data_IF_650165399876
#
_entry.id   IF_650165399876
#
_cell.length_a   1.000
_cell.length_b   1.000
_cell.length_c   1.000
_cell.angle_alpha   90.00
_cell.angle_beta   90.00
_cell.angle_gamma   90.00
#
_symmetry.space_group_name_H-M   'P 1'
#
loop_
_entity.id
_entity.type
_entity.pdbx_description
1 polymer ?
#
# COMPACT_ATOMS: atom_id res chain seq x y z
N UNK A 1 -12.87 -14.19 17.30
CA UNK A 1 -12.26 -13.18 16.09
C UNK A 1 -10.71 -13.53 15.98
N UNK A 2 -10.36 -13.28 14.78
CA UNK A 2 -8.83 -13.57 14.43
C UNK A 2 -8.32 -11.54 14.86
N UNK A 3 -7.34 -12.03 15.76
CA UNK A 3 -6.64 -10.80 16.41
C UNK A 3 -6.03 -10.29 14.74
N UNK A 4 -6.22 -9.76 13.65
CA UNK A 4 -5.89 -8.77 12.63
C UNK A 4 -4.58 -8.35 13.33
N UNK A 5 -3.26 -8.88 12.84
CA UNK A 5 -1.87 -8.02 13.08
C UNK A 5 -1.80 -6.52 12.47
N UNK A 6 -1.91 -5.40 13.81
CA UNK A 6 -2.07 -3.90 14.07
C UNK A 6 -0.84 -3.77 12.83
N UNK A 7 0.62 -4.42 13.01
CA UNK A 7 1.56 -3.94 11.66
C UNK A 7 1.13 -4.56 10.69
N UNK A 8 0.53 -5.52 10.43
CA UNK A 8 -0.22 -6.06 9.03
C UNK A 8 -0.87 -4.66 8.40
N UNK A 9 -1.59 -4.17 9.34
CA UNK A 9 -3.33 -3.39 8.83
C UNK A 9 -2.42 -1.77 8.58
N UNK A 10 -1.22 -1.40 9.20
CA UNK A 10 -0.39 -0.29 9.12
C UNK A 10 0.33 -0.51 8.04
N UNK A 11 0.77 -1.26 7.53
CA UNK A 11 1.52 -1.73 6.46
C UNK A 11 0.86 -1.67 5.03
N UNK A 12 -0.67 -1.65 5.29
CA UNK A 12 -1.22 -1.46 4.18
C UNK A 12 -1.78 -0.05 3.61
N UNK A 13 -1.67 1.03 4.83
CA UNK A 13 -1.71 2.06 4.70
C UNK A 13 -0.68 2.42 3.54
N UNK A 14 -0.62 3.85 2.88
CA UNK A 14 -0.25 4.05 1.84
C UNK A 14 0.32 5.29 2.27
N UNK A 15 1.42 5.97 1.92
CA UNK A 15 2.99 6.83 2.56
C UNK A 15 2.23 8.32 3.07
N UNK A 16 0.97 9.04 2.87
CA UNK A 16 0.58 10.19 3.12
C UNK A 16 -0.02 9.56 4.67
N UNK A 17 -0.97 8.49 4.17
CA UNK A 17 -2.27 7.93 5.52
C UNK A 17 -1.21 7.48 7.13
N UNK A 18 0.12 7.06 6.17
CA UNK A 18 1.21 6.61 7.18
C UNK A 18 1.68 7.19 7.97
N UNK A 19 2.76 8.62 7.45
CA UNK A 19 2.85 9.65 8.10
C UNK A 19 1.90 9.79 8.58
N UNK A 20 0.88 10.55 8.53
CA UNK A 20 -0.04 10.64 9.36
C UNK A 20 -0.43 10.67 10.39
N UNK A 21 -0.50 9.19 10.86
CA UNK A 21 -0.87 8.72 11.46
C UNK A 21 0.36 8.54 12.51
N UNK A 22 2.04 8.41 12.32
CA UNK A 22 2.88 9.12 12.80
C UNK A 22 2.70 10.39 13.80
N UNK A 23 2.56 11.38 12.81
CA UNK A 23 2.27 12.82 13.17
C UNK A 23 1.38 12.50 14.22
N UNK A 24 0.20 12.57 14.34
CA UNK A 24 -0.88 11.82 15.02
C UNK A 24 -0.41 11.23 16.74
N UNK A 25 0.80 10.19 16.52
CA UNK A 25 0.91 9.82 17.58
C UNK A 25 1.93 10.69 17.96
N UNK A 26 3.19 11.53 17.16
CA UNK A 26 3.43 12.77 17.98
C UNK A 26 3.09 13.37 18.68
N UNK A 27 1.87 13.60 17.89
CA UNK A 27 0.58 15.15 18.60
C UNK A 27 0.09 14.51 19.61
N UNK A 28 -0.65 13.17 19.74
CA UNK A 28 -0.70 12.41 21.05
C UNK A 28 0.50 12.21 22.30
N UNK A 29 1.78 12.33 21.91
CA UNK A 29 2.37 12.43 22.87
C UNK A 29 2.65 13.57 23.53
N UNK A 30 2.83 14.53 22.68
CA UNK A 30 2.90 16.09 22.86
C UNK A 30 2.35 16.71 23.77
N UNK A 31 0.66 16.03 23.61
CA UNK A 31 0.05 16.45 24.67
C UNK A 31 -0.45 15.69 25.73
N UNK A 32 0.31 14.49 25.97
CA UNK A 32 0.40 13.56 27.43
C UNK A 32 -1.17 12.90 26.82
N UNK A 33 -1.80 12.38 25.42
CA UNK A 33 -3.02 11.63 25.76
C UNK A 33 -2.63 10.48 26.00
N UNK A 34 -3.65 9.75 25.93
CA UNK A 34 -3.46 8.19 26.40
C UNK A 34 -3.44 7.02 25.39
N UNK A 35 -4.41 7.57 24.23
CA UNK A 35 -4.58 7.06 22.89
C UNK A 35 -4.72 7.73 21.91
N UNK A 36 -3.85 7.34 20.63
CA UNK A 36 -4.52 8.22 19.24
C UNK A 36 -5.91 7.61 19.38
N UNK A 37 -6.52 9.14 18.77
CA UNK A 37 -8.47 8.80 18.62
C UNK A 37 -8.27 9.05 17.10
N UNK A 38 -9.52 9.08 16.69
CA UNK A 38 -9.99 9.19 15.95
C UNK A 38 -9.51 10.85 15.16
N UNK A 39 -9.71 12.41 15.83
CA UNK A 39 -9.58 13.31 15.86
C UNK A 39 -7.94 13.84 15.86
N UNK A 40 -7.22 12.97 16.30
CA UNK A 40 -5.47 13.16 16.17
C UNK A 40 -5.10 12.74 14.70
N UNK A 41 -5.76 11.52 14.28
CA UNK A 41 -5.33 11.33 12.75
C UNK A 41 -6.09 12.20 11.74
N UNK A 42 -7.05 12.15 11.88
CA UNK A 42 -7.99 12.88 11.44
C UNK A 42 -7.36 14.51 11.18
N UNK A 43 -6.74 15.03 11.72
CA UNK A 43 -6.46 16.47 12.09
C UNK A 43 -5.02 16.46 11.16
N UNK A 44 -4.34 15.17 11.31
CA UNK A 44 -3.21 14.66 10.39
C UNK A 44 -2.97 14.73 9.16
N UNK A 45 -4.26 14.03 8.63
CA UNK A 45 -5.06 13.55 7.20
C UNK A 45 -5.42 14.98 6.67
N UNK A 46 -5.79 16.08 7.28
CA UNK A 46 -6.52 16.93 6.22
C UNK A 46 -5.48 18.51 6.55
N UNK A 47 -4.42 17.96 6.87
CA UNK A 47 -3.01 18.77 6.64
C UNK A 47 -2.56 19.05 5.19
N UNK A 48 -2.48 17.94 4.40
CA UNK A 48 -2.31 18.03 3.09
C UNK A 48 -3.36 18.43 2.47
N UNK A 49 -2.78 19.84 1.28
CA UNK A 49 -3.71 20.62 0.37
C UNK A 49 -3.58 19.62 -0.91
N UNK A 50 -3.60 19.03 -1.40
CA UNK A 50 -3.51 18.36 -2.27
C UNK A 50 -3.54 16.54 -2.02
N UNK A 51 -3.48 16.04 -0.74
CA UNK A 51 -4.41 15.00 -0.48
C UNK A 51 -5.85 14.86 -0.52
N UNK A 52 -6.31 13.37 -0.51
CA UNK A 52 -8.00 13.04 -0.66
C UNK A 52 -8.55 13.93 -0.09
N UNK A 53 -8.15 13.72 1.46
CA UNK A 53 -8.88 14.68 2.25
C UNK A 53 -9.27 16.03 2.15
N UNK A 54 -8.33 16.74 1.26
CA UNK A 54 -8.78 17.87 0.83
C UNK A 54 -9.32 18.20 -0.41
N UNK A 55 -9.43 16.69 -1.26
CA UNK A 55 -10.11 16.81 -2.15
C UNK A 55 -12.18 16.39 -1.79
N UNK A 56 -12.31 15.43 -0.70
CA UNK A 56 -13.40 15.62 -0.13
C UNK A 56 -13.99 16.50 0.18
N UNK A 57 -13.16 17.35 1.36
CA UNK A 57 -13.73 18.61 1.80
C UNK A 57 -13.59 20.08 0.79
N UNK A 58 -13.35 20.01 -0.21
CA UNK A 58 -13.80 20.50 -1.31
C UNK A 58 -15.00 20.24 -2.27
N UNK A 59 -15.21 18.88 -2.15
CA UNK A 59 -16.40 18.83 -2.97
C UNK A 59 -17.78 19.30 -2.28
N UNK A 60 -17.57 18.96 -0.75
CA UNK A 60 -18.57 19.20 0.25
C UNK A 60 -18.99 20.24 0.94
N UNK A 61 -17.98 21.18 0.01
CA UNK A 61 -17.68 22.98 0.67
C UNK A 61 -17.18 23.09 2.04
N UNK A 62 -16.81 22.08 2.95
CA UNK A 62 -15.93 21.69 3.88
C UNK A 62 -15.06 22.97 4.37
N UNK A 63 -15.15 23.67 4.80
CA UNK A 63 -14.05 24.49 5.53
C UNK A 63 -12.22 23.77 6.12
N UNK A 64 -11.74 23.71 5.37
CA UNK A 64 -10.22 22.54 6.01
C UNK A 64 -9.55 23.24 7.33
N UNK A 65 -9.53 24.67 7.59
CA UNK A 65 -9.03 25.87 8.62
C UNK A 65 -10.05 25.24 9.58
N UNK A 66 -11.84 25.84 9.43
CA UNK A 66 -12.44 25.53 10.22
C UNK A 66 -12.23 24.05 11.04
N UNK A 67 -12.71 23.25 10.54
CA UNK A 67 -12.37 21.70 10.43
C UNK A 67 -10.75 21.39 11.25
N UNK A 68 -9.50 22.00 11.40
CA UNK A 68 -8.79 22.19 11.91
C UNK A 68 -8.47 22.69 13.47
N UNK A 69 -9.06 23.94 13.03
CA UNK A 69 -9.45 24.76 14.74
C UNK A 69 -10.49 23.81 15.92
N UNK A 70 -11.51 23.26 15.09
CA UNK A 70 -12.82 22.58 15.98
C UNK A 70 -12.19 21.42 16.18
N UNK A 71 -11.14 20.08 15.29
CA UNK A 71 -10.70 19.24 15.70
C UNK A 71 -9.58 20.00 16.85
N UNK A 72 -8.89 20.44 16.92
CA UNK A 72 -8.08 20.85 17.96
C UNK A 72 -8.72 21.56 19.11
N UNK A 73 -9.89 22.01 19.21
CA UNK A 73 -10.58 22.48 20.23
C UNK A 73 -11.18 21.19 21.06
N UNK A 74 -11.82 20.04 20.10
CA UNK A 74 -12.01 18.69 21.16
C UNK A 74 -10.85 18.03 21.55
N UNK A 75 -9.38 18.30 20.67
CA UNK A 75 -8.44 17.52 21.50
C UNK A 75 -8.39 18.00 22.59
N UNK A 76 -8.62 19.17 22.43
CA UNK A 76 -8.56 19.81 24.36
C UNK A 76 -8.82 19.37 25.23
N UNK A 77 -10.45 18.27 24.64
CA UNK A 77 -11.12 18.25 26.09
C UNK A 77 -10.50 16.84 25.93
N UNK A 78 -9.47 16.53 25.58
CA UNK A 78 -9.34 14.75 26.28
C UNK A 78 -8.58 15.00 27.41
N UNK A 79 -8.57 13.38 28.13
CA UNK A 79 -7.88 13.64 29.45
C UNK A 79 -6.12 13.46 29.02
N UNK A 80 -5.01 14.12 29.92
CA UNK A 80 -3.95 14.35 29.82
C UNK A 80 -3.42 13.70 31.11
N UNK A 81 -2.03 13.28 30.97
CA UNK A 81 -1.04 13.18 31.76
C UNK A 81 -0.79 11.18 31.76
N UNK A 82 -0.75 11.00 30.37
CA UNK A 82 -0.06 9.76 30.01
C UNK A 82 1.64 9.77 29.88
N UNK A 83 1.62 9.24 30.75
CA UNK A 83 3.60 9.03 30.64
C UNK A 83 4.14 8.01 30.27
N UNK A 84 3.05 6.90 29.40
CA UNK A 84 3.37 6.44 28.54
C UNK A 84 3.40 6.58 26.67
N UNK A 85 3.67 5.82 26.10
CA UNK A 85 4.09 5.71 24.47
C UNK A 85 2.31 5.25 24.13
N UNK A 86 1.82 6.38 23.62
CA UNK A 86 0.47 6.64 23.10
C UNK A 86 -0.17 5.36 22.65
N UNK A 87 -1.54 4.18 22.56
CA UNK A 87 -1.65 3.27 22.01
C UNK A 87 -2.38 3.82 20.84
N UNK A 88 -2.65 2.98 20.08
CA UNK A 88 -4.07 3.45 19.08
C UNK A 88 -5.32 2.70 19.65
N UNK A 89 -6.26 3.64 19.42
CA UNK A 89 -7.67 3.64 20.05
C UNK A 89 -8.29 2.54 19.31
N UNK A 90 -9.62 1.93 19.59
CA UNK A 90 -9.53 0.89 18.88
C UNK A 90 -10.79 0.89 17.86
N UNK A 91 -11.35 2.57 17.85
CA UNK A 91 -12.03 2.62 16.86
C UNK A 91 -11.09 3.24 15.92
N UNK A 92 -9.94 3.58 15.70
CA UNK A 92 -8.56 3.77 14.74
C UNK A 92 -8.89 2.35 14.03
N UNK A 93 -8.09 1.14 14.47
CA UNK A 93 -7.89 -0.18 14.58
C UNK A 93 -9.34 -0.61 13.47
N UNK A 94 -10.58 -0.59 13.80
CA UNK A 94 -11.78 -0.85 14.00
C UNK A 94 -11.88 0.03 11.53
N UNK A 95 -11.48 1.30 12.42
CA UNK A 95 -11.63 2.26 10.88
C UNK A 95 -10.68 1.38 9.90
N UNK A 96 -9.60 1.31 9.95
CA UNK A 96 -8.19 0.81 9.25
C UNK A 96 -8.96 -0.39 8.19
N UNK A 97 -9.33 -1.35 9.63
CA UNK A 97 -9.99 -2.62 8.60
C UNK A 97 -11.24 -2.74 7.46
N UNK A 98 -11.91 -1.80 8.21
CA UNK A 98 -13.11 -1.20 7.22
C UNK A 98 -12.59 -0.50 6.13
N UNK A 99 -11.41 0.19 6.19
CA UNK A 99 -11.54 1.36 4.94
C UNK A 99 -10.50 0.58 3.98
N UNK A 100 -9.99 -1.03 4.57
CA UNK A 100 -9.05 -2.14 3.66
C UNK A 100 -10.04 -2.64 3.12
N UNK A 101 -11.09 -3.25 3.58
CA UNK A 101 -12.14 -3.81 2.57
C UNK A 101 -13.02 -3.14 1.70
N UNK A 102 -13.14 -1.39 2.35
CA UNK A 102 -13.25 -1.21 1.27
C UNK A 102 -12.37 -0.67 -0.43
N UNK A 103 -11.30 -0.23 -0.03
CA UNK A 103 -9.80 0.32 -0.82
C UNK A 103 -9.72 -1.42 -1.71
N UNK A 104 -9.42 -2.88 -0.79
CA UNK A 104 -9.39 -3.63 -1.29
C UNK A 104 -10.21 -4.93 -1.92
N UNK A 105 -11.73 -4.49 -1.52
CA UNK A 105 -12.42 -5.58 -2.37
C UNK A 105 -13.75 -4.36 -3.19
N UNK A 106 -14.22 -3.17 -3.01
CA UNK A 106 -14.28 -2.57 -3.94
C UNK A 106 -14.14 -1.96 -4.87
N UNK A 107 -12.74 -1.28 -4.38
CA UNK A 107 -11.60 -0.57 -5.05
C UNK A 107 -10.34 -1.05 -6.06
N UNK A 108 -10.48 -2.36 -5.82
CA UNK A 108 -9.10 -2.99 -6.25
C UNK A 108 -7.87 -2.93 -6.35
N UNK A 109 -7.43 -1.85 -4.74
CA UNK A 109 -6.65 -1.08 -4.41
C UNK A 109 -5.72 -1.98 -3.07
N UNK A 110 -4.34 -1.91 -3.91
CA UNK A 110 -2.98 -2.48 -2.65
C UNK A 110 -2.98 -1.49 -1.58
N UNK A 111 -3.49 -1.03 -1.33
CA UNK A 111 -3.40 0.63 -0.13
C UNK A 111 -4.38 1.00 0.12
N UNK A 112 -4.89 1.55 1.26
CA UNK A 112 -5.46 2.94 2.05
C UNK A 112 -5.46 3.76 2.03
N UNK A 113 -5.29 4.48 1.40
CA UNK A 113 -5.45 6.00 0.65
C UNK A 113 -6.62 7.05 1.99
N UNK A 114 -5.91 8.06 2.24
CA UNK A 114 -6.79 9.19 3.18
C UNK A 114 -8.25 9.07 2.93
N UNK A 115 -8.61 9.21 1.81
CA UNK A 115 -9.95 9.29 1.69
C UNK A 115 -10.92 8.11 1.93
N UNK A 116 -10.12 6.68 1.92
CA UNK A 116 -10.81 5.73 2.53
C UNK A 116 -10.95 5.86 4.44
N UNK A 117 -9.73 5.87 4.71
CA UNK A 117 -9.94 6.62 5.97
C UNK A 117 -10.57 7.35 6.56
N UNK A 118 -11.35 8.22 5.62
CA UNK A 118 -12.09 9.41 6.47
C UNK A 118 -13.46 9.02 6.12
N UNK A 119 -14.04 8.03 4.61
CA UNK A 119 -14.59 7.13 4.53
C UNK A 119 -14.73 6.33 6.04
N UNK A 120 -14.45 5.64 6.54
CA UNK A 120 -14.14 4.48 6.90
C UNK A 120 -14.50 5.18 8.61
N UNK A 121 -14.31 6.73 9.08
CA UNK A 121 -14.57 6.53 10.40
C UNK A 121 -15.62 7.15 10.32
N UNK A 122 -16.47 7.95 9.13
CA UNK A 122 -17.68 8.80 8.71
C UNK A 122 -18.88 7.37 8.64
N UNK A 123 -18.42 6.24 8.46
CA UNK A 123 -19.57 5.08 8.16
C UNK A 123 -19.36 4.22 9.49
N UNK A 124 -18.69 4.71 10.82
CA UNK A 124 -19.23 4.29 11.64
C UNK A 124 -20.04 5.19 12.56
N UNK A 125 -21.12 4.40 13.41
CA UNK A 125 -21.99 5.55 14.00
C UNK A 125 -21.80 5.99 15.03
N UNK A 126 -20.79 4.97 15.81
CA UNK A 126 -20.68 5.77 16.79
C UNK A 126 -19.33 6.89 16.60
N UNK A 127 -17.83 6.60 16.10
CA UNK A 127 -16.69 7.40 15.49
C UNK A 127 -17.77 8.86 14.79
N UNK A 128 -18.21 8.28 13.86
CA UNK A 128 -19.30 9.41 12.95
C UNK A 128 -19.70 10.53 13.99
N UNK A 129 -20.98 10.80 14.98
CA UNK A 129 -21.25 11.00 16.20
C UNK A 129 -20.13 12.01 16.73
N UNK A 130 -19.07 11.22 17.27
CA UNK A 130 -17.93 11.99 18.03
C UNK A 130 -17.75 13.14 17.10
N UNK A 131 -17.46 12.82 15.89
CA UNK A 131 -16.80 13.63 14.80
C UNK A 131 -17.50 14.79 14.39
N UNK A 132 -18.96 14.62 14.61
CA UNK A 132 -19.82 15.38 13.91
C UNK A 132 -19.94 16.07 15.01
N UNK A 133 -19.94 15.92 16.45
CA UNK A 133 -20.22 16.79 17.55
C UNK A 133 -18.84 17.86 17.85
N UNK A 134 -17.53 17.26 17.46
CA UNK A 134 -16.23 17.50 17.14
C UNK A 134 -16.08 19.02 16.01
N UNK A 135 -16.79 18.89 14.80
CA UNK A 135 -16.83 19.64 13.87
C UNK A 135 -18.09 19.54 13.34
N UNK A 136 -18.95 20.54 12.91
CA UNK A 136 -19.82 20.67 11.79
C UNK A 136 -19.51 20.77 10.68
N UNK A 137 -17.95 20.62 9.68
CA UNK A 137 -18.05 20.49 8.73
C UNK A 137 -18.14 19.29 8.51
N UNK A 138 -18.45 18.39 9.38
CA UNK A 138 -17.52 16.80 8.75
C UNK A 138 -19.16 16.07 8.94
N UNK A 139 -20.36 16.90 9.60
CA UNK A 139 -22.09 16.93 9.07
C UNK A 139 -22.03 17.09 7.79
N UNK A 140 -21.47 17.70 7.07
CA UNK A 140 -21.53 18.17 5.58
C UNK A 140 -21.27 17.15 4.35
N UNK A 141 -20.64 15.71 5.15
CA UNK A 141 -20.02 14.46 4.34
C UNK A 141 -20.72 13.54 4.71
N UNK A 142 -22.05 12.96 3.90
CA UNK A 142 -22.52 11.61 4.14
C UNK A 142 -22.13 10.47 3.24
N UNK A 143 -22.01 9.70 4.54
CA UNK A 143 -21.07 8.69 4.46
C UNK A 143 -21.19 7.72 2.93
N UNK A 144 -22.65 7.54 2.73
CA UNK A 144 -23.07 6.46 1.69
C UNK A 144 -22.51 7.40 0.39
N UNK A 145 -22.82 8.20 0.04
CA UNK A 145 -22.72 9.64 -0.85
C UNK A 145 -21.04 9.30 -1.34
N UNK A 146 -20.15 9.82 -0.08
CA UNK A 146 -18.82 9.49 0.02
C UNK A 146 -18.48 8.25 -0.32
N UNK A 147 -18.82 6.87 -0.15
CA UNK A 147 -18.57 5.85 -0.58
C UNK A 147 -18.70 6.06 -2.03
N UNK A 148 -19.63 5.91 -2.82
CA UNK A 148 -20.22 5.88 -3.48
C UNK A 148 -19.19 6.92 -4.55
N UNK A 149 -18.94 7.98 -4.43
CA UNK A 149 -18.43 9.05 -5.35
C UNK A 149 -17.21 9.01 -4.90
N UNK A 150 -16.32 8.23 -3.92
CA UNK A 150 -14.98 8.29 -3.68
C UNK A 150 -14.15 8.29 -4.34
N UNK A 151 -14.02 7.14 -5.78
CA UNK A 151 -13.09 7.30 -6.58
C UNK A 151 -13.05 8.23 -7.59
N UNK A 152 -14.31 9.17 -7.53
CA UNK A 152 -14.56 9.81 -8.59
C UNK A 152 -13.98 11.10 -8.16
N UNK A 153 -14.50 11.53 -7.01
CA UNK A 153 -13.57 12.67 -5.86
C UNK A 153 -12.32 13.10 -5.81
N UNK A 154 -11.81 11.85 -5.85
CA UNK A 154 -10.27 11.38 -5.22
C UNK A 154 -9.34 11.44 -6.36
N UNK A 155 -9.82 11.10 -7.90
CA UNK A 155 -9.01 10.86 -9.00
C UNK A 155 -7.99 11.88 -9.58
N UNK A 156 -7.84 12.76 -8.92
CA UNK A 156 -7.50 14.17 -9.24
C UNK A 156 -5.93 14.25 -8.15
N UNK A 157 -5.99 13.32 -7.07
CA UNK A 157 -5.04 13.96 -5.54
C UNK A 157 -3.97 12.74 -6.19
N UNK A 158 -2.93 13.98 -5.28
CA UNK A 158 -1.47 13.34 -5.76
C UNK A 158 -1.39 11.78 -5.22
N UNK A 159 -2.48 11.31 -4.23
CA UNK A 159 -2.43 9.88 -3.62
C UNK A 159 -3.38 9.51 -4.70
N UNK A 160 -4.03 9.30 -5.74
CA UNK A 160 -4.21 8.83 -7.06
C UNK A 160 -3.30 8.80 -7.85
N UNK A 161 -2.59 9.65 -8.19
CA UNK A 161 -0.89 9.49 -8.57
C UNK A 161 -0.64 8.70 -8.52
N UNK A 162 -0.05 8.53 -7.27
CA UNK A 162 1.16 7.90 -6.18
C UNK A 162 0.66 6.41 -6.64
N UNK A 163 -0.63 5.79 -6.73
CA UNK A 163 -1.45 4.47 -6.26
C UNK A 163 -0.87 4.21 -7.88
N UNK A 164 -1.58 5.38 -8.72
CA UNK A 164 -1.26 4.71 -10.46
C UNK A 164 0.38 4.52 -10.57
N UNK A 165 1.14 5.21 -9.70
CA UNK A 165 2.17 5.23 -10.30
C UNK A 165 3.10 4.03 -9.61
N UNK A 166 2.78 3.30 -8.48
CA UNK A 166 2.94 2.15 -7.92
C UNK A 166 1.99 1.02 -8.62
N UNK A 167 0.64 1.07 -9.19
CA UNK A 167 0.39 0.40 -10.03
C UNK A 167 0.74 0.27 -11.75
N UNK A 168 1.33 1.74 -12.03
CA UNK A 168 1.90 1.76 -13.36
C UNK A 168 3.26 0.93 -13.36
N UNK A 169 4.02 0.31 -14.23
CA UNK A 169 5.43 -0.41 -14.40
C UNK A 169 6.03 1.35 -14.94
N UNK A 170 7.45 2.07 -14.15
CA UNK A 170 7.57 3.03 -14.44
C UNK A 170 7.65 3.43 -16.47
N UNK A 171 6.68 4.33 -16.78
CA UNK A 171 6.27 4.01 -18.21
C UNK A 171 7.29 5.49 -18.61
N UNK A 172 8.32 5.52 -18.78
CA UNK A 172 9.31 6.25 -20.26
C UNK A 172 8.77 6.04 -21.01
N UNK A 173 8.70 7.85 -21.37
CA UNK A 173 8.32 8.23 -23.22
C UNK A 173 8.73 7.02 -24.12
N UNK A 174 7.43 7.05 -24.86
CA UNK A 174 7.84 6.38 -26.34
C UNK A 174 5.94 5.66 -26.91
N UNK A 175 5.73 6.78 -27.58
CA UNK A 175 4.31 5.98 -28.19
C UNK A 175 4.08 4.95 -28.77
N UNK A 176 3.05 3.95 -28.16
CA UNK A 176 2.93 2.38 -29.07
C UNK A 176 1.80 2.75 -28.71
N UNK A 177 0.79 2.69 -29.71
CA UNK A 177 -0.74 1.97 -28.98
C UNK A 177 -1.13 0.64 -28.38
N UNK A 178 -1.90 0.50 -27.38
CA UNK A 178 -2.51 -0.52 -27.00
C UNK A 178 -3.17 -1.70 -27.88
N UNK A 179 -2.45 -2.92 -27.62
CA UNK A 179 -2.73 -4.15 -28.50
C UNK A 179 -3.52 -5.28 -27.59
N UNK A 180 -4.51 -5.31 -27.94
CA UNK A 180 -5.41 -6.35 -27.34
C UNK A 180 -4.97 -7.66 -27.17
N UNK A 181 -4.95 -8.18 -26.52
CA UNK A 181 -4.27 -9.69 -26.55
C UNK A 181 -3.57 -10.24 -25.00
N UNK A 182 -4.37 -11.08 -24.33
CA UNK A 182 -3.92 -11.74 -23.29
C UNK A 182 -3.08 -11.67 -22.16
N UNK A 183 -3.57 -10.92 -20.94
CA UNK A 183 -3.51 -11.53 -19.82
C UNK A 183 -3.22 -12.67 -19.25
N UNK A 184 -2.22 -13.25 -19.59
CA UNK A 184 -2.21 -14.99 -18.87
C UNK A 184 -1.53 -14.42 -17.24
N UNK A 185 -1.95 -15.32 -16.08
CA UNK A 185 -2.17 -15.08 -14.93
C UNK A 185 -0.96 -14.77 -14.49
N UNK A 186 -0.05 -15.93 -14.92
CA UNK A 186 1.27 -15.24 -15.61
C UNK A 186 2.17 -13.31 -14.86
N UNK A 187 0.86 -12.95 -16.19
CA UNK A 187 1.64 -11.69 -16.08
C UNK A 187 0.90 -10.50 -15.01
N UNK A 188 -0.47 -11.03 -14.75
CA UNK A 188 -1.21 -10.64 -13.59
C UNK A 188 -0.45 -10.80 -12.12
N UNK A 189 0.49 -11.65 -11.91
CA UNK A 189 0.84 -12.11 -10.55
C UNK A 189 2.55 -11.85 -10.58
N UNK A 190 3.13 -11.75 -10.98
CA UNK A 190 4.61 -11.90 -11.68
C UNK A 190 5.25 -10.87 -12.24
N UNK A 191 6.24 -9.93 -12.10
CA UNK A 191 6.82 -8.72 -12.17
C UNK A 191 8.29 -9.36 -13.28
N UNK A 192 8.46 -9.17 -14.41
CA UNK A 192 9.81 -9.64 -15.20
C UNK A 192 11.27 -8.62 -14.85
N UNK A 193 11.66 -9.21 -14.14
CA UNK A 193 12.78 -8.64 -13.90
C UNK A 193 14.02 -9.05 -15.18
N UNK A 194 14.07 -9.69 -15.85
CA UNK A 194 14.55 -9.91 -17.27
C UNK A 194 14.40 -8.69 -18.16
N UNK A 195 13.00 -8.25 -17.97
CA UNK A 195 12.51 -7.71 -18.93
C UNK A 195 13.06 -5.68 -18.55
N UNK A 196 13.08 -5.73 -16.96
CA UNK A 196 13.49 -4.88 -16.60
C UNK A 196 14.44 -4.52 -16.47
N UNK A 197 15.68 -5.37 -16.79
CA UNK A 197 16.81 -5.61 -16.79
C UNK A 197 17.78 -5.07 -18.06
N UNK A 198 17.05 -5.35 -18.81
CA UNK A 198 17.18 -4.96 -20.24
C UNK A 198 16.49 -4.04 -20.87
N UNK A 199 15.40 -3.19 -19.99
CA UNK A 199 15.47 -1.46 -20.19
C UNK A 199 16.13 -1.00 -19.48
N UNK A 200 17.40 -1.47 -18.25
CA UNK A 200 18.14 -0.76 -17.96
C UNK A 200 17.26 0.04 -16.68
N UNK A 201 16.26 -0.51 -15.84
CA UNK A 201 15.49 -0.14 -15.35
C UNK A 201 15.74 -1.02 -13.65
N UNK A 202 17.04 -1.57 -13.35
CA UNK A 202 17.28 -2.44 -12.26
C UNK A 202 18.82 -1.71 -11.92
N UNK A 203 18.67 -1.12 -11.01
CA UNK A 203 20.08 -0.40 -10.36
C UNK A 203 21.48 -1.37 -10.35
N UNK A 204 22.60 -0.70 -10.82
CA UNK A 204 24.12 -2.02 -10.60
C UNK A 204 23.81 -2.70 -9.51
N UNK A 205 24.12 -3.97 -9.29
CA UNK A 205 24.19 -4.58 -8.17
C UNK A 205 25.65 -4.79 -8.11
N UNK A 206 26.19 -4.18 -6.54
CA UNK A 206 27.81 -4.14 -6.45
C UNK A 206 28.06 -5.24 -5.26
N UNK A 207 28.70 -6.07 -5.27
CA UNK A 207 29.64 -6.91 -3.92
C UNK A 207 28.92 -8.18 -3.85
N UNK A 208 27.97 -8.72 -5.05
CA UNK A 208 27.14 -9.85 -4.73
C UNK A 208 27.26 -10.92 -5.68
N UNK A 209 28.40 -10.66 -6.63
CA UNK A 209 29.11 -11.80 -7.40
C UNK A 209 28.99 -13.47 -7.22
N UNK A 210 29.17 -13.65 -6.06
CA UNK A 210 29.56 -14.75 -5.18
C UNK A 210 28.19 -15.26 -5.77
N UNK A 211 27.69 -14.60 -4.77
CA UNK A 211 25.85 -15.21 -4.76
C UNK A 211 25.34 -15.67 -6.02
N UNK A 212 25.50 -14.65 -6.54
CA UNK A 212 24.71 -14.47 -8.16
C UNK A 212 25.32 -15.43 -9.02
N UNK A 213 26.29 -15.79 -8.55
CA UNK A 213 27.47 -17.16 -9.37
C UNK A 213 26.90 -18.17 -8.78
N UNK A 214 26.76 -18.58 -7.17
CA UNK A 214 26.51 -19.63 -6.68
C UNK A 214 25.20 -20.05 -7.13
N UNK A 215 23.77 -19.03 -7.63
CA UNK A 215 22.56 -19.14 -8.28
C UNK A 215 22.26 -19.67 -9.38
N UNK A 216 23.45 -19.16 -10.18
CA UNK A 216 23.71 -20.19 -11.43
C UNK A 216 24.35 -21.24 -11.46
N UNK A 217 25.11 -21.63 -10.43
CA UNK A 217 25.67 -22.94 -10.48
C UNK A 217 24.39 -23.76 -9.77
N UNK A 218 23.69 -23.73 -9.32
CA UNK A 218 23.02 -24.39 -8.81
C UNK A 218 21.72 -24.39 -9.68
N UNK A 219 21.11 -23.64 -10.33
CA UNK A 219 19.61 -23.20 -11.61
C UNK A 219 20.48 -24.37 -12.88
N UNK A 220 21.94 -24.42 -12.78
CA UNK A 220 22.27 -25.22 -13.92
C UNK A 220 22.38 -27.11 -13.84
N UNK A 221 22.55 -27.03 -12.63
CA UNK A 221 22.01 -28.91 -11.90
C UNK A 221 21.07 -29.24 -12.88
N UNK A 222 21.26 -30.44 -13.25
CA UNK A 222 20.41 -31.57 -13.68
C UNK A 222 19.15 -31.96 -12.35
N UNK A 223 19.43 -32.18 -11.15
CA UNK A 223 18.56 -31.98 -10.15
C UNK A 223 18.50 -31.10 -8.99
N UNK A 224 18.03 -30.94 -8.40
CA UNK A 224 17.99 -29.81 -6.79
C UNK A 224 18.70 -28.60 -7.71
N UNK A 225 17.96 -27.89 -8.36
CA UNK A 225 18.29 -26.70 -8.98
C UNK A 225 17.61 -25.79 -8.58
N UNK A 226 17.11 -25.68 -6.99
CA UNK A 226 15.97 -24.78 -7.02
C UNK A 226 16.97 -23.91 -5.64
N UNK A 227 17.48 -22.61 -5.84
CA UNK A 227 18.39 -22.03 -4.91
C UNK A 227 17.47 -21.08 -3.72
N UNK A 228 17.86 -21.24 -2.79
CA UNK A 228 17.11 -20.72 -1.31
C UNK A 228 18.44 -19.43 -0.55
N UNK A 229 17.80 -18.37 -0.88
CA UNK A 229 18.39 -17.12 -0.66
C UNK A 229 17.83 -16.87 0.93
N UNK A 230 19.05 -17.56 1.99
CA UNK A 230 18.47 -16.80 3.40
C UNK A 230 19.41 -15.51 3.83
N UNK A 231 18.84 -15.06 4.88
CA UNK A 231 19.49 -14.34 5.67
C UNK A 231 18.52 -13.05 6.08
N UNK A 232 18.91 -12.39 7.34
CA UNK A 232 18.22 -10.83 8.04
C UNK A 232 17.38 -10.17 7.05
N UNK A 233 16.20 -9.58 7.29
CA UNK A 233 15.81 -8.51 6.69
C UNK A 233 16.78 -7.14 6.41
N UNK A 234 16.74 -7.16 4.95
CA UNK A 234 17.29 -5.87 4.47
C UNK A 234 18.69 -6.23 4.27
N UNK A 235 19.13 -7.41 4.04
CA UNK A 235 20.53 -7.64 3.76
C UNK A 235 21.14 -7.96 2.04
N UNK A 236 20.06 -7.18 1.14
CA UNK A 236 19.56 -7.95 0.17
C UNK A 236 19.67 -8.88 -1.03
N UNK A 237 18.52 -9.98 -0.43
CA UNK A 237 18.47 -11.08 -0.70
C UNK A 237 17.58 -10.78 -2.13
N UNK A 238 16.88 -9.55 -2.58
CA UNK A 238 16.45 -9.20 -3.65
C UNK A 238 17.29 -8.81 -4.77
N UNK A 239 18.43 -8.13 -4.27
CA UNK A 239 19.36 -7.63 -5.11
C UNK A 239 20.22 -8.42 -5.72
N UNK A 240 20.25 -9.67 -5.28
CA UNK A 240 21.12 -10.75 -5.32
C UNK A 240 20.36 -11.50 -6.84
N UNK A 241 18.60 -11.84 -6.70
CA UNK A 241 17.47 -11.74 -7.80
C UNK A 241 17.79 -10.64 -9.08
N UNK A 242 17.97 -9.73 -9.07
CA UNK A 242 18.28 -8.51 -9.71
C UNK A 242 19.58 -8.47 -10.66
N UNK A 243 20.25 -8.70 -9.90
CA UNK A 243 21.60 -9.01 -10.54
C UNK A 243 21.72 -10.25 -11.05
N UNK A 244 21.05 -11.32 -11.14
CA UNK A 244 21.20 -12.15 -11.88
C UNK A 244 20.30 -11.87 -13.01
N UNK A 245 19.19 -11.49 -12.70
CA UNK A 245 18.25 -10.57 -14.27
C UNK A 245 19.22 -9.68 -15.09
N UNK A 246 20.37 -8.85 -14.55
CA UNK A 246 21.06 -8.29 -15.08
C UNK A 246 22.14 -8.98 -15.96
N UNK A 247 22.93 -9.84 -15.41
CA UNK A 247 23.55 -11.17 -15.84
C UNK A 247 23.31 -11.96 -17.20
N UNK A 248 21.84 -12.00 -16.86
CA UNK A 248 20.84 -12.99 -18.19
C UNK A 248 20.86 -11.43 -19.54
N UNK A 249 20.34 -10.44 -19.02
CA UNK A 249 20.03 -9.52 -19.89
C UNK A 249 21.37 -9.01 -20.60
N UNK A 250 22.90 -9.23 -19.69
CA UNK A 250 24.05 -9.11 -20.70
C UNK A 250 24.83 -10.14 -21.52
N UNK A 251 23.70 -11.19 -21.20
CA UNK A 251 24.58 -12.61 -21.38
C UNK A 251 25.33 -12.77 -20.98
N UNK A 252 25.95 -12.84 -20.10
CA UNK A 252 26.87 -13.59 -18.87
C UNK A 252 26.28 -14.34 -17.96
N UNK A 253 26.14 -15.90 -18.63
CA UNK A 253 25.17 -16.73 -18.36
C UNK A 253 25.32 -17.44 -18.90
N UNK A 254 25.18 -19.35 -18.71
CA UNK A 254 25.50 -20.33 -18.96
C UNK A 254 24.39 -20.46 -20.31
N UNK A 255 24.67 -20.88 -21.22
CA UNK A 255 24.24 -21.11 -22.83
C UNK A 255 22.21 -21.20 -22.41
N UNK A 256 22.31 -22.66 -21.71
CA UNK A 256 20.82 -22.67 -20.93
C UNK A 256 20.41 -21.83 -20.39
N UNK A 257 20.51 -20.56 -20.00
CA UNK A 257 20.41 -19.51 -19.24
C UNK A 257 19.84 -18.41 -19.97
N UNK A 258 20.47 -18.36 -21.24
CA UNK A 258 20.51 -17.03 -22.10
C UNK A 258 18.94 -16.26 -22.19
N UNK A 259 18.05 -17.53 -22.77
CA UNK A 259 16.99 -17.32 -23.37
C UNK A 259 15.71 -17.10 -22.17
N UNK A 260 16.16 -17.28 -20.90
CA UNK A 260 15.17 -17.57 -19.51
C UNK A 260 14.50 -16.26 -19.45
N UNK A 261 13.60 -16.19 -19.21
CA UNK A 261 12.74 -14.86 -18.39
C UNK A 261 12.87 -15.51 -16.71
N UNK A 262 13.34 -14.37 -16.06
CA UNK A 262 13.28 -14.41 -14.62
C UNK A 262 11.90 -13.55 -14.46
N UNK A 263 11.24 -14.52 -13.58
CA UNK A 263 10.04 -13.64 -13.17
C UNK A 263 9.60 -13.28 -11.51
N UNK A 264 9.66 -12.10 -10.49
CA UNK A 264 9.15 -12.54 -9.31
C UNK A 264 7.70 -12.37 -9.25
N UNK A 265 7.33 -13.70 -8.70
CA UNK A 265 6.20 -13.66 -7.99
C UNK A 265 5.62 -12.83 -6.79
N UNK A 266 4.85 -11.81 -6.85
CA UNK A 266 4.20 -11.96 -5.87
C UNK A 266 3.34 -12.31 -4.83
N UNK A 267 3.49 -12.44 -3.98
CA UNK A 267 2.45 -13.67 -3.25
C UNK A 267 1.45 -12.93 -2.01
N UNK A 268 1.43 -11.28 -2.33
CA UNK A 268 0.60 -10.40 -1.88
C UNK A 268 -0.49 -10.54 -2.73
N UNK A 269 -0.43 -10.53 -3.98
CA UNK A 269 -1.10 -10.40 -5.14
C UNK A 269 -1.74 -11.43 -5.23
N UNK A 270 -1.08 -12.78 -5.04
CA UNK A 270 -1.78 -14.18 -5.53
C UNK A 270 -2.86 -14.05 -3.89
N UNK A 271 -2.47 -13.68 -2.71
CA UNK A 271 -3.26 -13.96 -2.02
C UNK A 271 -4.06 -12.31 -1.80
N UNK A 272 -4.35 -11.83 -1.78
CA UNK A 272 -5.04 -10.34 -2.44
C UNK A 272 -6.50 -10.89 -2.92
N UNK A 273 -7.72 -11.06 -1.88
CA UNK A 273 -8.83 -11.57 -2.97
C UNK A 273 -9.13 -12.93 -2.76
N UNK A 274 -8.20 -13.76 -2.43
CA UNK A 274 -8.72 -15.14 -1.94
C UNK A 274 -9.20 -15.73 -0.96
N UNK A 275 -10.38 -15.08 -1.01
CA UNK A 275 -11.20 -15.09 0.10
C UNK A 275 -12.02 -16.67 0.40
N UNK A 276 -11.95 -17.17 -0.46
CA UNK A 276 -12.71 -18.38 -0.73
C UNK A 276 -11.32 -19.84 -1.10
N UNK A 277 -11.52 -20.65 0.32
CA UNK A 277 -11.00 -21.70 0.08
C UNK A 277 -10.09 -22.60 -1.34
N UNK A 278 -8.52 -22.67 -1.67
CA UNK A 278 -8.74 -23.03 -2.93
C UNK A 278 -8.37 -21.98 -4.04
N UNK A 279 -8.97 -20.72 -3.98
CA UNK A 279 -8.95 -19.57 -5.28
C UNK A 279 -7.59 -19.29 -5.25
N UNK A 280 -6.49 -18.78 -4.25
CA UNK A 280 -5.36 -19.21 -3.93
C UNK A 280 -4.30 -20.33 -4.97
N UNK A 281 -4.79 -20.89 -4.60
CA UNK A 281 -4.26 -22.48 -5.22
C UNK A 281 -4.86 -23.02 -6.36
N UNK A 282 -5.89 -21.88 -7.00
CA UNK A 282 -6.16 -21.90 -8.65
C UNK A 282 -5.18 -20.90 -9.15
N UNK A 283 -5.76 -19.69 -8.74
CA UNK A 283 -4.15 -18.74 -9.28
C UNK A 283 -2.77 -18.85 -9.59
N UNK A 284 -2.27 -19.50 -8.29
CA UNK A 284 -0.78 -20.23 -8.05
C UNK A 284 -0.73 -20.96 -9.28
N UNK A 285 -2.20 -22.20 -9.62
CA UNK A 285 -2.24 -23.34 -10.98
C UNK A 285 -2.20 -22.41 -12.28
N UNK A 286 -2.66 -21.46 -12.49
CA UNK A 286 -2.96 -20.49 -13.21
C UNK A 286 -1.07 -20.01 -13.76
N UNK A 287 -0.82 -19.58 -12.58
CA UNK A 287 0.51 -18.78 -12.94
C UNK A 287 1.77 -19.95 -13.51
N UNK A 288 1.78 -21.43 -13.07
CA UNK A 288 2.05 -22.92 -13.17
C UNK A 288 2.14 -22.86 -14.49
N UNK A 289 0.64 -22.83 -15.38
CA UNK A 289 0.37 -23.39 -16.39
C UNK A 289 0.82 -22.28 -17.58
N UNK A 290 0.97 -20.95 -17.32
CA UNK A 290 1.38 -20.10 -18.51
C UNK A 290 2.94 -20.25 -18.53
#
# INVERSE_FOLDING_TARGET
MSDIDLKALVARLNEPSRRALEAAAGLTLSRTHYNVEAEHWLLKLAEPADGDVAAILRQYEADPGRLAAELTRALDRLKTGNARAPGLSPDIIEAAKRAWLLASVEHGLTRVRSGHMLWAMLADEAVARRLRDASAQLARIPADTLKRDLPKITAESVEAAAVSAEAAPAAGSGEGAPRPGGSGALDQFTTDLTAQARAGRIDTILGRDTEIRQVIDILTRRRQNNPILTGEAGVGKTAVAEGFAQRIAAGDVPPALREVSLRMLDLGLLQAGAGVKGEFENRLRGVMDD
#
